data_IF_766102896538
#
_entry.id   IF_766102896538
#
_cell.length_a   1.000
_cell.length_b   1.000
_cell.length_c   1.000
_cell.angle_alpha   90.00
_cell.angle_beta   90.00
_cell.angle_gamma   90.00
#
_symmetry.space_group_name_H-M   'P 1'
#
loop_
_entity.id
_entity.type
_entity.pdbx_description
1 polymer ?
#
# COMPACT_ATOMS: atom_id res chain seq x y z
N UNK A 1 -8.83 -5.17 0.17
CA UNK A 1 -9.53 -6.17 -0.71
C UNK A 1 -10.23 -6.67 -1.79
N UNK A 2 -11.64 -6.09 -1.09
CA UNK A 2 -12.71 -5.53 -2.05
C UNK A 2 -12.10 -4.87 -3.81
N UNK A 3 -11.28 -4.36 -3.84
CA UNK A 3 -10.93 -3.81 -5.05
C UNK A 3 -9.79 -4.82 -5.68
N UNK A 4 -8.19 -5.51 -4.81
CA UNK A 4 -7.72 -6.85 -5.55
C UNK A 4 -8.70 -8.09 -5.43
N UNK A 5 -9.78 -8.51 -4.92
CA UNK A 5 -10.54 -9.49 -4.97
C UNK A 5 -10.86 -9.55 -6.74
N UNK A 6 -10.63 -8.30 -7.37
CA UNK A 6 -11.44 -7.99 -9.03
C UNK A 6 -9.74 -8.36 -9.64
N UNK A 7 -8.62 -8.21 -9.35
CA UNK A 7 -7.58 -9.13 -9.89
C UNK A 7 -7.51 -8.02 -10.96
N UNK A 8 -7.98 -6.34 -11.52
CA UNK A 8 -7.98 -5.53 -12.63
C UNK A 8 -7.49 -4.38 -11.87
N UNK A 9 -6.64 -4.06 -12.36
CA UNK A 9 -5.28 -2.82 -12.14
C UNK A 9 -6.37 -1.50 -12.27
N UNK A 10 -7.19 -1.40 -13.41
CA UNK A 10 -7.79 -0.59 -13.95
C UNK A 10 -8.73 -0.58 -12.53
N UNK A 11 -9.31 -0.99 -11.98
CA UNK A 11 -10.81 -0.37 -10.99
C UNK A 11 -9.67 -0.16 -9.73
N UNK A 12 -8.32 -0.32 -9.40
CA UNK A 12 -7.91 0.78 -8.08
C UNK A 12 -7.50 1.72 -9.15
N UNK A 13 -6.91 1.82 -10.16
CA UNK A 13 -6.35 3.29 -10.52
C UNK A 13 -7.85 3.99 -10.59
N UNK A 14 -8.49 3.48 -11.37
CA UNK A 14 -10.52 4.15 -10.85
C UNK A 14 -11.05 4.87 -9.83
N UNK A 15 -10.58 4.13 -8.46
CA UNK A 15 -11.15 4.53 -7.47
C UNK A 15 -9.59 5.30 -6.99
N UNK A 16 -8.31 5.32 -7.30
CA UNK A 16 -7.94 5.99 -7.24
C UNK A 16 -7.75 7.86 -7.36
N UNK A 17 -8.40 7.61 -9.20
CA UNK A 17 -8.85 8.92 -9.61
C UNK A 17 -9.97 9.54 -9.04
N UNK A 18 -11.29 9.00 -8.45
CA UNK A 18 -11.80 9.13 -7.68
C UNK A 18 -11.63 9.69 -6.59
N UNK A 19 -10.29 9.29 -5.49
CA UNK A 19 -10.17 9.97 -4.43
C UNK A 19 -9.40 11.01 -5.07
N UNK A 20 -7.99 11.34 -5.87
CA UNK A 20 -7.66 12.41 -6.51
C UNK A 20 -8.70 13.35 -6.74
N UNK A 21 -9.55 13.48 -7.64
CA UNK A 21 -10.23 14.17 -7.76
C UNK A 21 -11.18 15.42 -6.68
N UNK A 22 -11.27 14.23 -5.30
CA UNK A 22 -12.80 14.37 -4.19
C UNK A 22 -11.26 15.14 -3.54
N UNK A 23 -10.58 14.46 -2.73
CA UNK A 23 -8.98 15.18 -2.33
C UNK A 23 -8.73 16.40 -2.71
N UNK A 24 -8.35 16.30 -4.15
CA UNK A 24 -7.49 17.47 -4.37
C UNK A 24 -8.60 19.06 -4.32
N UNK A 25 -9.93 18.22 -4.82
CA UNK A 25 -11.28 19.31 -4.41
C UNK A 25 -11.64 20.01 -2.84
N UNK A 26 -11.12 19.48 -2.12
CA UNK A 26 -10.92 19.82 -0.92
C UNK A 26 -9.46 20.63 -0.26
N UNK A 27 -8.26 20.98 -1.37
CA UNK A 27 -7.88 21.42 -1.28
C UNK A 27 -6.84 20.72 -0.40
N UNK A 28 -6.62 19.20 -0.34
CA UNK A 28 -5.72 18.28 -0.06
C UNK A 28 -4.56 17.60 -0.98
N UNK A 29 -3.45 17.46 -0.33
CA UNK A 29 -2.55 17.46 -1.40
C UNK A 29 -1.30 16.67 -1.00
N UNK A 30 -1.51 15.50 0.07
CA UNK A 30 -0.80 14.76 0.66
C UNK A 30 -1.59 13.43 1.01
N UNK A 31 -2.25 12.36 0.13
CA UNK A 31 -2.45 10.98 0.46
C UNK A 31 -2.19 9.98 1.21
N UNK A 32 -2.21 9.91 2.46
CA UNK A 32 -1.47 8.70 3.26
C UNK A 32 -1.53 7.50 2.98
N UNK A 33 -1.84 7.16 1.72
CA UNK A 33 -2.00 5.49 1.29
C UNK A 33 -1.48 5.65 0.16
N UNK A 34 -0.88 4.77 -0.93
CA UNK A 34 -1.88 3.04 -0.70
C UNK A 34 -1.47 2.63 0.53
N UNK A 35 -2.56 1.75 0.94
CA UNK A 35 -1.95 0.50 2.08
C UNK A 35 -1.27 -0.56 1.10
N UNK A 36 -0.06 -0.98 1.56
CA UNK A 36 0.16 -2.00 0.17
C UNK A 36 0.61 -3.36 1.34
N UNK A 37 0.46 -3.28 2.42
CA UNK A 37 0.58 -4.67 3.31
C UNK A 37 0.39 -5.84 2.39
N UNK A 38 0.74 -6.67 2.91
CA UNK A 38 0.77 -7.97 1.96
C UNK A 38 0.44 -8.71 3.01
N UNK A 39 -0.94 -9.69 3.37
CA UNK A 39 -1.68 -10.58 4.06
C UNK A 39 -1.39 -11.57 3.58
N UNK A 40 -0.24 -12.37 4.23
CA UNK A 40 0.28 -13.31 4.16
C UNK A 40 -0.73 -14.83 4.62
N UNK A 41 -0.99 -14.33 6.08
CA UNK A 41 -1.63 -15.07 6.57
C UNK A 41 -3.51 -14.38 7.44
N UNK A 42 -4.65 -14.24 6.62
CA UNK A 42 -5.76 -13.77 7.45
C UNK A 42 -5.77 -14.07 8.86
N UNK A 43 -6.09 -13.13 9.69
CA UNK A 43 -5.63 -13.46 10.89
C UNK A 43 -7.94 -12.68 11.51
N UNK A 44 -8.19 -13.21 11.43
CA UNK A 44 -10.08 -12.82 11.27
C UNK A 44 -10.29 -12.41 12.86
N UNK A 45 -10.40 -11.74 13.20
CA UNK A 45 -11.00 -10.95 15.01
C UNK A 45 -9.87 -10.52 15.92
N UNK A 46 -8.83 -10.70 15.78
CA UNK A 46 -7.43 -10.18 16.33
C UNK A 46 -6.94 -8.14 16.15
N UNK A 47 -6.23 -7.89 16.65
CA UNK A 47 -5.65 -6.57 16.97
C UNK A 47 -4.29 -6.39 15.51
N UNK A 48 -4.14 -7.53 14.97
CA UNK A 48 -3.92 -7.03 13.73
C UNK A 48 -4.41 -7.89 12.24
N UNK A 49 -5.81 -7.78 12.37
CA UNK A 49 -6.99 -7.65 11.70
C UNK A 49 -6.40 -6.31 10.71
N UNK A 50 -5.81 -6.36 9.49
CA UNK A 50 -6.10 -5.93 8.15
C UNK A 50 -6.97 -5.47 7.44
N UNK A 51 -7.98 -6.31 7.42
CA UNK A 51 -9.57 -6.58 7.12
C UNK A 51 -9.27 -6.34 5.33
N UNK A 52 -10.07 -5.36 4.77
CA UNK A 52 -10.27 -4.83 3.79
C UNK A 52 -9.18 -3.62 3.47
N UNK A 53 -8.59 -3.61 3.90
CA UNK A 53 -7.21 -2.24 3.67
C UNK A 53 -6.37 -2.68 2.89
N UNK A 54 -5.89 -3.89 3.27
CA UNK A 54 -4.86 -4.39 1.73
C UNK A 54 -5.53 -5.12 0.56
N UNK A 55 -4.67 -4.99 -0.31
CA UNK A 55 -4.86 -5.43 -1.62
C UNK A 55 -5.44 -6.55 -1.50
N UNK A 56 -4.44 -7.49 -1.04
CA UNK A 56 -4.29 -8.87 -0.69
C UNK A 56 -3.16 -9.78 -0.35
N UNK A 57 -3.05 -11.08 -0.81
CA UNK A 57 -1.88 -11.31 0.03
C UNK A 57 -0.61 -12.09 -1.07
N UNK A 58 -1.25 -11.55 -2.24
CA UNK A 58 0.23 -11.68 -3.68
C UNK A 58 0.98 -10.42 -3.28
N UNK A 59 1.99 -10.51 -2.70
CA UNK A 59 3.18 -9.21 -2.66
C UNK A 59 2.89 -8.12 -4.59
N UNK A 60 3.61 -9.21 -5.49
CA UNK A 60 3.20 -8.58 -6.91
C UNK A 60 2.18 -8.01 -7.47
N UNK A 61 0.77 -8.48 -6.60
CA UNK A 61 -0.25 -7.90 -7.26
C UNK A 61 -0.57 -6.90 -6.18
N UNK A 62 -0.33 -6.76 -4.69
CA UNK A 62 -0.59 -5.92 -4.24
C UNK A 62 0.48 -4.72 -4.51
N UNK A 63 1.27 -5.18 -4.84
CA UNK A 63 2.71 -3.88 -5.59
C UNK A 63 1.48 -3.51 -6.96
N UNK A 64 1.27 -4.31 -7.65
CA UNK A 64 0.63 -3.82 -8.80
C UNK A 64 -0.74 -3.28 -9.14
N UNK A 65 -1.66 -3.29 -8.19
CA UNK A 65 -2.81 -2.56 -7.72
C UNK A 65 -2.20 -1.24 -6.93
N UNK A 66 -1.50 -1.35 -6.27
CA UNK A 66 -1.00 0.04 -5.54
C UNK A 66 -0.47 1.04 -6.75
N UNK A 67 0.13 0.58 -7.36
CA UNK A 67 1.32 1.20 -8.26
C UNK A 67 -0.53 1.91 -9.00
N UNK A 68 -1.02 1.00 -9.37
CA UNK A 68 -2.59 1.49 -10.56
C UNK A 68 -3.06 2.48 -10.14
N UNK A 69 -3.51 1.85 -8.50
CA UNK A 69 -3.75 3.12 -7.47
C UNK A 69 -3.40 4.59 -7.45
N UNK A 70 -2.03 4.51 -7.30
CA UNK A 70 -1.35 5.77 -7.22
C UNK A 70 -1.38 6.40 -8.48
N UNK A 71 -1.32 5.96 -9.53
CA UNK A 71 -1.96 6.44 -11.37
C UNK A 71 -3.04 7.30 -10.96
N UNK A 72 -3.77 6.49 -10.64
CA UNK A 72 -5.40 7.23 -10.78
C UNK A 72 -4.96 8.53 -9.38
N UNK A 73 -4.82 8.73 -8.52
CA UNK A 73 -4.54 9.57 -7.70
C UNK A 73 -4.12 10.82 -8.48
N UNK A 74 -2.92 10.89 -8.80
CA UNK A 74 -2.10 11.79 -9.94
C UNK A 74 -2.99 12.05 -11.12
N UNK A 75 -3.59 11.31 -11.65
CA UNK A 75 -4.19 11.56 -12.64
C UNK A 75 -5.57 12.67 -12.33
N UNK A 76 -6.22 11.72 -11.13
CA UNK A 76 -7.43 12.41 -10.99
C UNK A 76 -7.44 13.84 -9.76
N UNK A 77 -6.34 14.12 -9.44
CA UNK A 77 -5.44 15.54 -9.22
C UNK A 77 -5.33 16.28 -9.75
N UNK A 78 -4.68 16.07 -11.02
CA UNK A 78 -3.85 16.60 -11.83
C UNK A 78 -2.28 16.88 -11.65
N UNK A 79 -1.72 15.97 -10.85
CA UNK A 79 -0.55 16.02 -10.19
C UNK A 79 -0.31 16.92 -9.54
N UNK A 80 -1.89 16.99 -8.00
CA UNK A 80 -1.36 18.13 -6.86
C UNK A 80 -1.44 17.11 -5.85
N UNK A 81 -1.48 15.77 -5.43
CA UNK A 81 -1.67 15.17 -4.93
C UNK A 81 -0.39 14.57 -4.84
N UNK A 82 0.63 14.38 -3.76
CA UNK A 82 1.43 13.52 -3.20
C UNK A 82 1.22 12.19 -2.63
N UNK A 83 1.55 11.17 -2.84
CA UNK A 83 1.46 9.31 -2.13
C UNK A 83 2.19 8.87 -1.63
N UNK A 84 2.06 8.70 -0.17
CA UNK A 84 2.84 7.83 0.83
C UNK A 84 2.53 6.52 0.61
N UNK A 85 3.33 5.59 0.39
CA UNK A 85 3.19 4.09 0.52
C UNK A 85 2.85 3.79 2.37
N UNK A 86 2.20 2.71 2.83
CA UNK A 86 2.55 2.03 4.06
C UNK A 86 2.28 1.11 4.23
N UNK A 87 2.71 0.32 5.37
CA UNK A 87 3.37 0.99 6.39
C UNK A 87 4.74 -0.05 5.98
N UNK A 88 5.41 1.04 5.62
CA UNK A 88 6.94 0.33 5.51
C UNK A 88 7.85 -0.26 6.88
N UNK A 89 8.62 -1.75 7.15
CA UNK A 89 8.53 -2.52 6.04
C UNK A 89 7.31 -3.31 6.05
N UNK A 90 6.27 -3.26 6.89
CA UNK A 90 5.28 -3.95 7.07
C UNK A 90 3.76 -3.33 8.23
N UNK A 91 3.32 -3.43 8.03
CA UNK A 91 2.14 -3.37 9.77
C UNK A 91 2.33 -4.50 9.96
N UNK A 92 2.42 -4.86 11.62
CA UNK A 92 2.63 -5.44 12.48
C UNK A 92 2.21 -7.17 11.63
N UNK A 93 2.96 -7.75 11.39
CA UNK A 93 2.93 -9.13 11.45
C UNK A 93 3.42 -10.13 12.83
N UNK A 94 3.03 -9.26 13.97
CA UNK A 94 2.82 -9.82 15.10
C UNK A 94 1.42 -10.32 15.78
N UNK A 95 1.26 -11.60 16.45
CA UNK A 95 0.21 -12.01 16.74
C UNK A 95 -0.35 -11.04 17.78
N UNK A 96 -0.23 -9.79 18.27
CA UNK A 96 -1.00 -9.20 19.25
C UNK A 96 -0.78 -7.44 19.06
N UNK A 97 -1.56 -7.23 19.32
CA UNK A 97 -1.80 -5.43 19.15
C UNK A 97 -0.63 -4.74 19.40
N UNK A 98 -0.21 -3.63 18.29
CA UNK A 98 0.88 -2.24 18.03
C UNK A 98 0.98 -1.66 19.75
N UNK A 99 -0.49 -2.02 20.25
CA UNK A 99 -0.13 -0.98 21.78
C UNK A 99 0.31 -1.74 22.76
N UNK A 100 0.67 -3.56 22.61
CA UNK A 100 0.71 -4.24 23.81
C UNK A 100 2.37 -4.70 24.20
N UNK A 101 3.26 -4.47 22.76
CA UNK A 101 4.67 -4.32 22.60
C UNK A 101 5.45 -4.64 21.43
N UNK A 102 6.86 -4.25 21.23
CA UNK A 102 7.31 -4.35 20.15
C UNK A 102 7.27 -5.28 19.35
N UNK A 103 6.32 -5.11 17.87
CA UNK A 103 6.68 -6.33 17.03
C UNK A 103 7.71 -7.06 16.12
N UNK A 104 8.13 -7.83 16.70
CA UNK A 104 9.75 -9.06 16.19
C UNK A 104 8.95 -9.56 14.62
N UNK A 105 9.77 -8.84 13.85
CA UNK A 105 9.86 -10.15 12.36
C UNK A 105 10.37 -10.92 12.27
N UNK A 106 10.09 -12.35 12.33
CA UNK A 106 10.96 -13.45 12.03
C UNK A 106 10.97 -14.22 11.21
N UNK A 107 11.47 -12.81 10.03
CA UNK A 107 12.00 -13.63 8.71
C UNK A 107 13.45 -13.03 8.15
N UNK A 108 13.67 -13.87 7.34
CA UNK A 108 15.24 -13.33 6.95
C UNK A 108 14.62 -12.44 5.93
N UNK A 109 16.12 -11.53 5.58
CA UNK A 109 15.92 -10.36 5.07
C UNK A 109 15.54 -11.10 3.34
N UNK A 110 15.80 -12.03 2.57
CA UNK A 110 15.42 -12.59 1.71
C UNK A 110 14.12 -13.00 1.51
N UNK A 111 13.42 -13.33 2.98
CA UNK A 111 11.70 -13.63 2.63
C UNK A 111 11.53 -12.53 2.61
N UNK A 112 12.00 -11.18 3.45
CA UNK A 112 11.28 -9.86 3.36
C UNK A 112 11.33 -9.09 1.99
N UNK A 113 12.16 -9.58 1.18
CA UNK A 113 12.74 -8.73 0.16
C UNK A 113 11.46 -9.73 -1.13
N UNK A 114 11.21 -10.85 -1.18
CA UNK A 114 10.00 -11.53 -1.70
C UNK A 114 8.66 -11.55 -1.50
N UNK A 115 8.73 -10.99 -0.15
CA UNK A 115 6.67 -11.16 0.11
C UNK A 115 7.09 -9.11 0.54
N UNK A 116 7.02 -8.79 1.87
CA UNK A 116 6.79 -7.93 2.69
C UNK A 116 7.22 -6.23 1.91
N UNK A 117 8.61 -6.67 1.54
CA UNK A 117 9.19 -5.14 0.33
C UNK A 117 9.29 -5.21 -0.54
N UNK A 118 8.78 -6.12 -1.87
CA UNK A 118 8.04 -6.17 -3.10
C UNK A 118 7.28 -5.36 -3.10
N UNK A 119 6.05 -5.04 -2.76
CA UNK A 119 5.31 -4.11 -3.01
C UNK A 119 5.92 -2.26 -2.86
N UNK A 120 6.88 -2.32 -1.74
CA UNK A 120 7.65 -1.06 -2.02
C UNK A 120 8.44 -0.94 -2.86
N UNK A 121 9.02 -1.78 -2.86
CA UNK A 121 10.13 -1.73 -4.16
C UNK A 121 9.37 -1.70 -5.86
N UNK A 122 8.23 -2.04 -5.78
CA UNK A 122 7.13 -1.49 -7.11
C UNK A 122 6.76 -0.55 -6.96
N UNK A 123 6.11 0.28 -5.88
CA UNK A 123 5.93 1.54 -6.25
C UNK A 123 7.11 2.39 -5.91
N UNK A 124 8.51 2.24 -5.27
CA UNK A 124 9.67 3.15 -5.75
C UNK A 124 10.14 2.80 -6.79
N UNK A 125 10.05 1.57 -7.73
CA UNK A 125 10.79 1.69 -8.75
C UNK A 125 10.55 2.95 -9.85
N UNK A 126 11.18 3.41 -10.55
CA UNK A 126 11.46 4.45 -11.31
C UNK A 126 11.52 3.90 -12.97
N UNK A 127 9.51 4.10 -13.38
CA UNK A 127 9.62 3.23 -14.45
C UNK A 127 9.09 4.23 -15.38
N UNK A 128 10.21 4.37 -16.65
CA UNK A 128 9.76 6.16 -17.50
C UNK A 128 8.21 5.70 -18.46
N UNK A 129 8.16 4.34 -18.72
CA UNK A 129 6.49 4.52 -18.84
C UNK A 129 5.53 4.61 -17.93
N UNK A 130 5.63 4.54 -16.99
CA UNK A 130 4.79 4.93 -15.69
C UNK A 130 5.42 5.90 -14.37
N UNK A 131 5.80 7.07 -14.92
CA UNK A 131 5.86 7.41 -13.85
C UNK A 131 4.73 8.11 -12.69
N UNK A 132 3.41 8.21 -13.34
CA UNK A 132 3.06 8.19 -12.65
C UNK A 132 1.94 7.19 -11.60
N UNK A 133 2.77 5.76 -11.57
CA UNK A 133 2.61 4.91 -10.57
C UNK A 133 3.34 4.88 -9.05
N UNK A 134 4.62 6.15 -9.32
CA UNK A 134 5.56 5.69 -8.60
C UNK A 134 4.87 6.82 -7.15
N UNK A 135 5.21 6.17 -6.07
CA UNK A 135 5.12 6.87 -4.76
C UNK A 135 6.01 7.54 -4.72
N UNK A 136 6.03 9.01 -3.84
CA UNK A 136 6.58 10.06 -3.37
C UNK A 136 7.24 10.22 -2.00
N UNK A 137 6.36 8.73 -1.54
CA UNK A 137 7.03 8.90 0.10
C UNK A 137 6.95 7.14 0.28
N UNK A 138 7.60 6.99 1.31
CA UNK A 138 7.16 5.71 2.57
C UNK A 138 7.24 6.46 3.66
N UNK A 139 6.19 5.63 4.55
CA UNK A 139 5.70 5.49 6.13
C UNK A 139 6.10 4.52 6.62
N UNK A 140 6.51 4.95 7.67
CA UNK A 140 7.49 3.43 8.68
C UNK A 140 6.44 3.39 9.49
N UNK A 141 6.58 1.90 9.60
CA UNK A 141 5.93 1.49 11.20
C UNK A 141 6.61 1.24 11.87
N UNK A 142 6.30 1.83 13.71
CA UNK A 142 6.78 1.36 14.67
C UNK A 142 7.31 0.06 14.85
N UNK A 143 8.32 -0.92 14.29
CA UNK A 143 8.53 -2.38 14.08
C UNK A 143 9.75 -2.19 14.57
N UNK A 144 10.44 -2.63 15.93
CA UNK A 144 11.85 -3.26 16.22
C UNK A 144 12.29 -4.91 16.36
#
# INVERSE_FOLDING_TARGET
>A
MTIGATWKPEHAEAVGSVAGRGLSAAGVNLLLGPVVDVLDRPRSGGSGDMGVRSFGGSAGWVGALGRAFVRGVVAGSGGRMATVAKHFPRHGGSDRSPDNEVSMVNKSLEQLRESELLPFAILAADIPSDAAGRTDAMMTSHIS
#
